data_IF_649233418759
#
_entry.id   IF_649233418759
#
_cell.length_a   1.000
_cell.length_b   1.000
_cell.length_c   1.000
_cell.angle_alpha   90.00
_cell.angle_beta   90.00
_cell.angle_gamma   90.00
#
_symmetry.space_group_name_H-M   'P 1'
#
loop_
_entity.id
_entity.type
_entity.pdbx_description
1 polymer ?
#
# COMPACT_ATOMS: atom_id res chain seq x y z
N UNK A 1 -2.09 -32.92 19.62
CA UNK A 1 -2.23 -31.48 19.72
C UNK A 1 -3.47 -31.36 20.33
N UNK A 2 -2.96 -30.53 21.81
CA UNK A 2 -4.17 -29.55 22.20
C UNK A 2 -5.26 -29.07 21.44
N UNK A 3 -6.62 -29.88 21.88
CA UNK A 3 -7.87 -29.62 21.09
C UNK A 3 -8.93 -28.68 22.27
N UNK A 4 -9.49 -27.72 21.56
CA UNK A 4 -10.26 -26.94 22.63
C UNK A 4 -11.25 -28.02 23.63
N UNK A 5 -11.32 -27.62 25.08
CA UNK A 5 -12.38 -28.83 25.41
C UNK A 5 -13.79 -28.13 25.13
N UNK A 6 -14.08 -27.08 24.98
CA UNK A 6 -15.54 -26.32 24.64
C UNK A 6 -15.46 -25.34 23.90
N UNK A 7 -16.56 -24.94 23.21
CA UNK A 7 -16.82 -23.29 22.26
C UNK A 7 -16.54 -22.45 23.06
N UNK A 8 -16.12 -21.61 22.46
CA UNK A 8 -15.74 -20.15 23.36
C UNK A 8 -16.87 -19.15 23.30
N UNK A 9 -17.54 -18.76 24.15
CA UNK A 9 -18.73 -17.63 24.34
C UNK A 9 -18.16 -16.55 23.61
N UNK A 10 -19.48 -16.41 22.60
CA UNK A 10 -19.04 -14.74 21.97
C UNK A 10 -18.76 -13.54 22.38
N UNK A 11 -19.29 -13.12 23.75
CA UNK A 11 -18.62 -12.41 24.26
C UNK A 11 -17.09 -12.54 24.81
N UNK A 12 -16.44 -13.57 25.28
CA UNK A 12 -15.30 -13.46 25.13
C UNK A 12 -14.13 -13.98 24.09
N UNK A 13 -15.13 -14.26 23.00
CA UNK A 13 -14.73 -13.85 21.49
C UNK A 13 -14.64 -12.39 21.06
N UNK A 14 -15.68 -11.34 21.01
CA UNK A 14 -15.52 -10.19 20.81
C UNK A 14 -14.69 -9.43 22.24
N UNK A 15 -14.63 -9.60 23.20
CA UNK A 15 -13.58 -9.03 24.31
C UNK A 15 -12.18 -9.34 23.62
N UNK A 16 -11.87 -10.17 23.00
CA UNK A 16 -10.22 -10.63 22.28
C UNK A 16 -10.39 -9.84 21.16
N UNK A 17 -11.58 -9.65 20.40
CA UNK A 17 -11.69 -9.24 19.03
C UNK A 17 -11.25 -7.74 19.15
N UNK A 18 -11.71 -6.73 20.15
CA UNK A 18 -11.93 -5.77 20.68
C UNK A 18 -10.43 -4.69 19.95
N UNK A 19 -9.18 -5.17 20.49
CA UNK A 19 -8.32 -4.92 20.18
C UNK A 19 -7.66 -4.89 18.96
N UNK A 20 -8.16 -5.74 18.06
CA UNK A 20 -8.05 -5.53 16.64
C UNK A 20 -8.73 -4.36 15.72
N UNK A 21 -8.64 -3.52 15.88
CA UNK A 21 -8.96 -2.19 15.28
C UNK A 21 -7.72 -1.60 14.15
N UNK A 22 -8.41 -1.75 12.93
CA UNK A 22 -7.49 -1.09 11.80
C UNK A 22 -7.07 0.43 12.45
N UNK A 23 -5.85 0.46 11.78
CA UNK A 23 -5.47 1.90 11.71
C UNK A 23 -5.14 2.74 10.94
N UNK A 24 -5.88 4.21 11.03
CA UNK A 24 -5.81 4.98 9.18
C UNK A 24 -3.93 5.24 8.91
N UNK A 25 -3.81 4.99 8.07
CA UNK A 25 -2.70 5.52 7.13
C UNK A 25 -2.69 6.90 7.50
N UNK A 26 -1.27 7.89 7.93
CA UNK A 26 -1.19 8.90 7.79
C UNK A 26 -0.42 9.14 6.19
N UNK A 27 -1.44 10.24 5.78
CA UNK A 27 -0.20 10.29 4.46
C UNK A 27 -0.41 11.73 4.35
N UNK A 28 0.57 12.22 3.82
CA UNK A 28 1.60 13.55 3.49
C UNK A 28 1.19 13.66 1.70
N UNK A 29 1.32 14.99 1.60
CA UNK A 29 0.69 15.85 0.60
C UNK A 29 2.91 15.87 -0.31
N UNK A 30 2.95 15.33 -1.68
CA UNK A 30 3.94 15.39 -2.26
C UNK A 30 4.56 16.85 -2.76
N UNK A 31 5.76 17.24 -2.49
CA UNK A 31 6.13 18.50 -2.62
C UNK A 31 6.26 18.81 -4.37
N UNK A 32 6.04 17.87 -5.37
CA UNK A 32 6.26 18.00 -6.24
C UNK A 32 4.83 17.94 -7.25
N UNK A 33 4.12 17.38 -6.76
CA UNK A 33 2.65 16.80 -7.69
C UNK A 33 1.23 17.04 -6.63
N UNK A 34 1.54 17.77 -5.21
CA UNK A 34 0.68 17.40 -4.02
C UNK A 34 -0.45 16.38 -3.89
N UNK A 35 0.32 15.01 -4.44
CA UNK A 35 -0.72 13.87 -4.62
C UNK A 35 -0.07 13.57 -2.94
N UNK A 36 -1.82 12.95 -2.53
CA UNK A 36 -1.10 12.02 -0.97
C UNK A 36 -0.08 10.64 -1.25
N UNK A 37 0.25 11.10 -0.24
CA UNK A 37 2.18 10.17 -0.58
C UNK A 37 2.13 9.44 0.74
N UNK A 38 2.52 8.22 0.87
CA UNK A 38 3.16 7.73 2.28
C UNK A 38 4.76 8.41 2.59
N UNK A 39 4.76 9.28 4.01
CA UNK A 39 6.05 9.02 4.63
C UNK A 39 6.89 8.60 4.34
N UNK A 40 8.14 9.13 3.82
CA UNK A 40 9.95 8.85 3.67
C UNK A 40 9.89 7.45 2.50
N UNK A 41 8.69 7.41 1.94
CA UNK A 41 8.64 6.68 0.05
C UNK A 41 8.77 7.50 -0.88
N UNK A 42 9.16 7.53 -1.71
CA UNK A 42 9.36 7.59 -3.36
C UNK A 42 7.96 7.90 -3.74
N UNK A 43 7.40 9.31 -4.37
CA UNK A 43 6.08 9.29 -5.23
C UNK A 43 5.89 8.75 -5.73
N UNK A 44 5.00 7.79 -6.34
CA UNK A 44 4.85 6.77 -7.06
C UNK A 44 4.23 7.17 -8.20
N UNK A 45 3.68 8.50 -8.10
CA UNK A 45 3.17 9.47 -9.55
C UNK A 45 3.67 10.22 -10.48
N UNK A 46 5.20 10.55 -9.25
CA UNK A 46 6.27 11.87 -9.73
C UNK A 46 7.68 11.26 -10.03
N UNK A 47 7.55 9.91 -9.20
CA UNK A 47 9.10 9.33 -9.36
C UNK A 47 10.32 10.17 -8.36
N UNK A 48 9.89 11.39 -7.69
CA UNK A 48 10.79 11.89 -6.63
C UNK A 48 10.40 11.90 -5.26
N UNK A 49 11.64 11.86 -5.04
CA UNK A 49 11.94 11.76 -3.32
C UNK A 49 13.18 12.69 -3.04
N UNK A 50 12.71 13.50 -2.12
CA UNK A 50 13.41 14.72 -1.28
C UNK A 50 14.04 15.99 -2.30
N UNK A 51 13.33 16.11 -3.52
CA UNK A 51 12.98 17.13 -4.53
C UNK A 51 14.75 16.25 -5.55
N UNK A 52 14.95 14.93 -5.69
CA UNK A 52 15.57 14.23 -6.84
C UNK A 52 14.66 13.13 -7.66
N UNK A 53 14.73 13.51 -8.79
CA UNK A 53 13.96 11.76 -9.79
C UNK A 53 15.36 10.81 -9.26
N UNK A 54 14.38 9.75 -8.28
CA UNK A 54 15.13 8.12 -8.81
C UNK A 54 14.08 7.39 -9.19
N UNK A 55 13.07 7.74 -9.81
CA UNK A 55 12.30 6.52 -10.45
C UNK A 55 11.83 7.41 -11.87
N UNK A 56 12.64 7.18 -12.98
CA UNK A 56 12.24 7.44 -14.14
C UNK A 56 10.82 6.80 -14.37
N UNK A 57 9.42 7.18 -14.57
CA UNK A 57 8.08 6.96 -14.34
C UNK A 57 7.90 6.54 -15.58
N UNK A 58 8.60 8.09 -16.70
CA UNK A 58 7.54 8.21 -18.03
C UNK A 58 8.08 6.68 -18.86
N UNK A 59 10.08 6.02 -18.54
CA UNK A 59 10.74 4.97 -19.58
C UNK A 59 9.89 3.51 -18.89
N UNK A 60 9.48 3.49 -17.39
CA UNK A 60 8.49 2.67 -17.58
C UNK A 60 7.20 2.30 -17.84
N UNK A 61 6.53 3.31 -18.21
CA UNK A 61 5.52 3.14 -18.25
C UNK A 61 5.23 2.58 -19.80
N UNK A 62 6.17 3.40 -20.58
CA UNK A 62 6.36 3.20 -22.41
C UNK A 62 6.56 1.58 -22.72
N UNK A 63 7.71 1.53 -21.99
CA UNK A 63 8.01 -0.39 -22.19
C UNK A 63 6.84 -0.86 -21.81
N UNK A 64 6.20 -0.61 -20.38
CA UNK A 64 4.57 -1.51 -20.39
C UNK A 64 3.65 -1.49 -21.01
N UNK A 65 3.40 -0.40 -22.05
CA UNK A 65 2.82 -0.52 -23.48
C UNK A 65 3.25 -1.61 -24.54
N UNK A 66 4.57 -1.44 -24.60
CA UNK A 66 4.86 -2.27 -25.58
C UNK A 66 5.01 -3.65 -25.65
N UNK A 67 4.99 -3.86 -24.04
CA UNK A 67 4.52 -5.28 -23.38
C UNK A 67 3.32 -5.76 -24.01
N UNK A 68 2.56 -4.62 -23.25
CA UNK A 68 1.03 -5.35 -23.24
C UNK A 68 0.81 -5.41 -24.71
N UNK A 69 0.77 -4.65 -25.81
CA UNK A 69 0.84 -4.50 -27.05
C UNK A 69 1.07 -5.87 -28.09
N UNK A 70 2.66 -6.15 -27.75
CA UNK A 70 2.94 -7.64 -28.03
C UNK A 70 2.72 -8.66 -27.33
N UNK A 71 1.87 -8.49 -26.30
CA UNK A 71 1.23 -10.18 -25.64
C UNK A 71 -0.64 -10.07 -26.26
N UNK A 72 -1.07 -8.82 -27.00
CA UNK A 72 -2.55 -8.86 -27.55
C UNK A 72 -2.01 -9.60 -28.84
N UNK A 73 -0.97 -9.59 -29.10
CA UNK A 73 -0.55 -9.36 -31.11
C UNK A 73 -0.20 -11.40 -31.08
#
# INVERSE_FOLDING_TARGET
MAVPRHHMAKGKQLRRRSHLALKLLKLTDCSQCKKKTLPHSVCKYCGFYRGKEVVNVLAKELKKKEKIKKRQK
#
